data_IF_684660588484
#
_entry.id   IF_684660588484
#
_cell.length_a   1.000
_cell.length_b   1.000
_cell.length_c   1.000
_cell.angle_alpha   90.00
_cell.angle_beta   90.00
_cell.angle_gamma   90.00
#
_symmetry.space_group_name_H-M   'P 1'
#
loop_
_entity.id
_entity.type
_entity.pdbx_description
1 polymer ?
#
# COMPACT_ATOMS: atom_id res chain seq x y z
N UNK A 1 -28.50 21.86 -14.72
CA UNK A 1 -29.33 20.61 -13.99
C UNK A 1 -29.09 20.68 -12.70
N UNK A 2 -29.49 20.89 -11.81
CA UNK A 2 -29.62 20.33 -10.20
C UNK A 2 -29.54 18.55 -10.47
N UNK A 3 -28.61 18.06 -10.18
CA UNK A 3 -29.06 16.46 -10.75
C UNK A 3 -29.05 16.11 -9.19
N UNK A 4 -30.39 15.42 -9.06
CA UNK A 4 -30.94 14.52 -8.05
C UNK A 4 -30.50 14.07 -7.50
N UNK A 5 -30.00 14.30 -5.61
CA UNK A 5 -29.06 13.31 -4.99
C UNK A 5 -29.73 12.30 -4.85
N UNK A 6 -28.59 11.01 -4.68
CA UNK A 6 -29.05 9.72 -4.62
C UNK A 6 -29.58 9.54 -3.57
N UNK A 7 -30.80 8.81 -3.59
CA UNK A 7 -31.20 8.07 -2.50
C UNK A 7 -31.49 7.02 -2.17
N UNK A 8 -30.52 6.07 -2.90
CA UNK A 8 -30.02 4.66 -2.45
C UNK A 8 -28.48 4.36 -2.78
N UNK A 9 -28.20 3.48 -1.77
CA UNK A 9 -26.80 3.43 -1.24
C UNK A 9 -25.97 3.17 -2.12
N UNK A 10 -26.06 2.04 -3.52
CA UNK A 10 -25.22 2.17 -4.23
C UNK A 10 -25.12 2.67 -5.94
N UNK A 11 -26.52 3.82 -6.00
CA UNK A 11 -26.35 4.80 -6.87
C UNK A 11 -25.14 5.92 -6.06
N UNK A 12 -25.06 6.23 -5.08
CA UNK A 12 -24.65 7.39 -4.16
C UNK A 12 -23.04 6.56 -4.36
N UNK A 13 -23.01 5.26 -4.09
CA UNK A 13 -21.30 4.72 -4.51
C UNK A 13 -21.02 4.60 -5.69
N UNK A 14 -21.79 5.04 -7.04
CA UNK A 14 -21.32 4.68 -8.33
C UNK A 14 -21.16 6.41 -8.48
N UNK A 15 -21.55 7.36 -7.68
CA UNK A 15 -21.72 9.30 -7.68
C UNK A 15 -20.12 9.33 -7.37
N UNK A 16 -19.71 8.62 -6.18
CA UNK A 16 -18.48 8.58 -5.30
C UNK A 16 -17.13 8.34 -6.29
N UNK A 17 -17.68 7.13 -6.92
CA UNK A 17 -17.06 6.49 -7.89
C UNK A 17 -16.14 7.26 -9.02
N UNK A 18 -17.31 7.89 -9.81
CA UNK A 18 -17.12 8.81 -10.78
C UNK A 18 -16.43 9.95 -10.42
N UNK A 19 -16.91 10.56 -9.77
CA UNK A 19 -16.26 11.67 -8.84
C UNK A 19 -14.64 11.44 -8.46
N UNK A 20 -14.33 10.21 -8.21
CA UNK A 20 -13.25 9.41 -7.95
C UNK A 20 -12.41 9.68 -9.09
N UNK A 21 -13.14 8.89 -10.13
CA UNK A 21 -12.06 8.65 -11.25
C UNK A 21 -11.50 10.26 -11.81
N UNK A 22 -12.57 11.21 -11.93
CA UNK A 22 -12.15 12.25 -12.65
C UNK A 22 -11.03 12.83 -12.00
N UNK A 23 -10.50 12.65 -10.49
CA UNK A 23 -9.17 13.21 -9.99
C UNK A 23 -8.50 12.22 -10.13
N UNK A 24 -8.03 11.02 -10.44
CA UNK A 24 -6.97 9.88 -10.64
C UNK A 24 -6.01 10.54 -11.59
N UNK A 25 -5.17 10.56 -11.17
CA UNK A 25 -3.68 11.47 -12.04
C UNK A 25 -3.60 13.29 -11.93
N UNK A 26 -4.63 13.30 -10.96
CA UNK A 26 -4.61 14.98 -10.65
C UNK A 26 -4.39 14.74 -9.06
N UNK A 27 -4.77 14.54 -8.51
CA UNK A 27 -4.81 14.75 -6.68
C UNK A 27 -5.21 12.88 -6.25
N UNK A 28 -5.34 12.33 -7.03
CA UNK A 28 -6.00 10.81 -6.93
C UNK A 28 -4.90 9.59 -6.60
N UNK A 29 -4.63 8.74 -6.75
CA UNK A 29 -4.08 7.62 -7.18
C UNK A 29 -4.85 6.68 -7.36
N UNK A 30 -4.76 5.68 -8.67
CA UNK A 30 -5.72 4.79 -9.30
C UNK A 30 -5.44 3.64 -8.30
N UNK A 31 -4.68 3.01 -8.10
CA UNK A 31 -4.99 1.56 -6.77
C UNK A 31 -5.90 2.26 -6.14
N UNK A 32 -6.28 3.63 -5.44
CA UNK A 32 -7.31 3.82 -4.66
C UNK A 32 -8.50 3.85 -4.90
N UNK A 33 -8.56 3.94 -6.48
CA UNK A 33 -10.13 3.98 -7.07
C UNK A 33 -10.27 2.38 -7.93
N UNK A 34 -9.26 1.99 -8.25
CA UNK A 34 -9.46 0.60 -7.79
C UNK A 34 -9.90 -0.48 -6.73
N UNK A 35 -9.80 0.04 -5.22
CA UNK A 35 -9.88 0.19 -4.60
C UNK A 35 -11.37 -0.03 -4.04
N UNK A 36 -12.02 1.55 -4.00
CA UNK A 36 -13.39 1.45 -4.10
C UNK A 36 -13.96 1.05 -5.29
N UNK A 37 -13.68 0.71 -6.34
CA UNK A 37 -14.29 -0.44 -7.28
C UNK A 37 -14.16 -1.72 -6.78
N UNK A 38 -13.57 -2.48 -6.16
CA UNK A 38 -13.81 -3.49 -5.44
C UNK A 38 -14.47 -3.93 -4.34
N UNK A 39 -14.73 -2.64 -3.63
CA UNK A 39 -16.01 -2.43 -2.39
C UNK A 39 -17.15 -2.16 -2.81
N UNK A 40 -17.41 -1.57 -4.35
CA UNK A 40 -18.52 -1.47 -4.75
C UNK A 40 -19.05 -2.70 -5.24
N UNK A 41 -18.20 -3.46 -5.55
CA UNK A 41 -18.67 -4.73 -6.29
C UNK A 41 -18.79 -6.12 -5.17
N UNK A 42 -18.43 -6.26 -4.26
CA UNK A 42 -18.64 -6.29 -2.89
C UNK A 42 -19.85 -6.30 -2.82
N UNK A 43 -20.24 -5.47 -2.41
CA UNK A 43 -21.69 -4.15 -1.40
C UNK A 43 -22.46 -4.66 -2.70
N UNK A 44 -22.78 -4.14 -4.25
CA UNK A 44 -23.40 -4.94 -4.70
C UNK A 44 -23.90 -6.51 -5.29
N UNK A 45 -22.78 -6.68 -4.67
CA UNK A 45 -23.18 -8.93 -4.59
C UNK A 45 -23.55 -9.16 -3.53
N UNK A 46 -23.56 -8.19 -1.96
CA UNK A 46 -24.55 -8.44 -1.01
C UNK A 46 -25.67 -8.45 -0.98
N UNK A 47 -26.01 -6.52 -1.72
CA UNK A 47 -27.58 -5.87 -1.94
C UNK A 47 -28.25 -7.51 -2.67
N UNK A 48 -27.63 -7.85 -4.01
CA UNK A 48 -28.15 -9.04 -4.67
C UNK A 48 -28.58 -9.78 -4.00
N UNK A 49 -27.57 -10.73 -3.42
CA UNK A 49 -27.48 -12.18 -2.80
C UNK A 49 -28.20 -12.61 -1.88
N UNK A 50 -27.73 -11.31 -1.14
CA UNK A 50 -28.45 -11.75 0.56
C UNK A 50 -29.74 -10.50 0.85
N UNK A 51 -30.21 -9.86 0.17
CA UNK A 51 -31.16 -8.81 0.35
C UNK A 51 -32.31 -9.07 -1.15
N UNK A 52 -32.24 -9.40 -2.59
CA UNK A 52 -32.65 -9.96 -3.04
C UNK A 52 -33.06 -8.83 -3.70
N UNK A 53 -31.80 -7.39 -4.01
CA UNK A 53 -32.62 -6.10 -4.06
C UNK A 53 -31.65 -5.84 -5.64
N UNK A 54 -31.80 -4.72 -6.06
CA UNK A 54 -30.96 -4.03 -7.25
C UNK A 54 -30.20 -3.00 -6.17
N UNK A 55 -30.57 -2.30 -5.57
CA UNK A 55 -30.29 -1.42 -4.88
C UNK A 55 -31.33 -1.19 -3.38
N UNK A 56 -30.84 -0.72 -2.49
CA UNK A 56 -31.31 -0.23 -1.14
C UNK A 56 -31.35 1.48 -0.97
N UNK A 57 -32.16 1.80 -0.10
CA UNK A 57 -32.16 2.97 0.28
C UNK A 57 -31.60 3.77 1.58
N UNK A 58 -31.02 4.87 1.14
CA UNK A 58 -30.00 5.01 2.58
C UNK A 58 -30.66 5.54 3.62
N UNK A 59 -31.93 5.82 3.96
CA UNK A 59 -32.74 5.45 4.80
C UNK A 59 -33.22 3.98 5.97
N UNK A 60 -32.75 2.74 5.26
CA UNK A 60 -33.20 2.10 5.30
C UNK A 60 -32.06 0.93 5.95
N UNK A 61 -30.75 1.94 5.67
CA UNK A 61 -29.12 1.88 6.44
C UNK A 61 -29.52 1.67 8.40
N UNK A 62 -29.51 0.30 8.75
CA UNK A 62 -29.14 0.29 10.46
C UNK A 62 -28.10 -0.66 10.49
N UNK A 63 -28.10 -1.09 11.89
CA UNK A 63 -26.73 -2.00 11.99
C UNK A 63 -26.91 -3.36 11.74
N UNK A 64 -28.13 -3.95 11.19
CA UNK A 64 -28.43 -5.32 10.93
C UNK A 64 -27.94 -5.21 9.56
N UNK A 65 -27.47 -4.18 8.37
CA UNK A 65 -27.56 -4.18 7.43
C UNK A 65 -25.84 -4.62 7.66
N UNK A 66 -24.95 -3.66 8.63
CA UNK A 66 -23.68 -3.69 8.62
C UNK A 66 -22.94 -4.88 8.94
N UNK A 67 -23.53 -5.01 9.86
CA UNK A 67 -23.39 -6.65 10.55
C UNK A 67 -23.28 -7.55 9.37
N UNK A 68 -24.52 -7.89 9.13
CA UNK A 68 -25.06 -8.52 7.74
C UNK A 68 -23.54 -8.49 6.79
N UNK A 69 -23.79 -7.61 6.28
CA UNK A 69 -22.37 -7.06 5.55
C UNK A 69 -21.12 -7.78 5.67
N UNK A 70 -20.67 -7.52 7.10
CA UNK A 70 -19.61 -7.70 7.68
C UNK A 70 -19.80 -9.28 7.13
N UNK A 71 -20.69 -10.42 7.56
CA UNK A 71 -20.61 -11.79 8.07
C UNK A 71 -20.44 -12.31 6.31
N UNK A 72 -21.09 -11.65 5.39
CA UNK A 72 -21.00 -12.00 4.18
C UNK A 72 -19.63 -11.43 3.46
N UNK A 73 -18.75 -10.59 4.01
CA UNK A 73 -17.50 -10.61 3.97
C UNK A 73 -16.22 -11.49 3.93
N UNK A 74 -17.08 -12.07 5.33
CA UNK A 74 -16.13 -12.89 6.09
C UNK A 74 -16.34 -14.25 5.58
N UNK A 75 -17.96 -14.93 5.53
CA UNK A 75 -18.04 -15.90 5.27
C UNK A 75 -18.44 -16.73 3.68
N UNK A 76 -19.17 -15.64 2.84
CA UNK A 76 -19.38 -16.08 1.44
C UNK A 76 -18.36 -15.52 0.61
N UNK A 77 -17.38 -14.23 0.98
CA UNK A 77 -16.27 -14.06 0.06
C UNK A 77 -14.95 -14.43 0.58
N UNK A 78 -14.69 -15.18 1.97
CA UNK A 78 -13.74 -15.41 2.70
C UNK A 78 -12.74 -14.47 2.67
N UNK A 79 -13.07 -13.15 3.33
CA UNK A 79 -11.70 -12.34 3.05
C UNK A 79 -11.05 -11.96 4.61
N UNK A 80 -9.79 -11.50 4.44
CA UNK A 80 -8.99 -11.39 5.45
C UNK A 80 -9.34 -10.04 6.78
N UNK A 81 -9.29 -10.09 7.07
CA UNK A 81 -9.81 -9.48 8.45
C UNK A 81 -9.49 -7.69 8.23
N UNK A 82 -8.13 -7.60 7.77
CA UNK A 82 -7.91 -6.58 7.22
C UNK A 82 -9.09 -5.92 5.70
N UNK A 83 -9.02 -6.77 4.80
CA UNK A 83 -10.26 -6.55 4.25
C UNK A 83 -11.10 -6.21 3.87
N UNK A 84 -12.19 -7.17 5.23
CA UNK A 84 -13.39 -6.74 5.83
C UNK A 84 -13.62 -5.51 5.94
N UNK A 85 -12.29 -4.51 6.98
CA UNK A 85 -12.37 -3.86 8.28
C UNK A 85 -12.30 -2.40 6.60
N UNK A 86 -11.56 -2.29 5.68
CA UNK A 86 -11.40 -2.07 4.39
C UNK A 86 -12.76 -1.26 3.82
N UNK A 87 -13.32 -2.53 3.77
CA UNK A 87 -14.86 -2.07 2.85
C UNK A 87 -16.13 -1.76 3.55
N UNK A 88 -15.93 -2.33 5.28
CA UNK A 88 -16.84 -1.57 6.01
C UNK A 88 -16.75 0.23 6.42
N UNK A 89 -14.80 0.88 6.38
CA UNK A 89 -14.78 1.69 6.66
C UNK A 89 -14.89 2.71 5.58
N UNK A 90 -15.05 2.17 3.95
CA UNK A 90 -15.76 2.55 3.37
C UNK A 90 -17.39 2.88 2.98
N UNK A 91 -17.93 2.08 3.66
CA UNK A 91 -19.16 2.09 3.68
C UNK A 91 -19.55 3.16 4.70
N UNK A 92 -19.06 3.71 5.67
CA UNK A 92 -19.25 4.27 6.68
C UNK A 92 -18.68 5.59 6.09
N UNK A 93 -17.82 5.77 5.14
CA UNK A 93 -17.31 7.15 4.23
C UNK A 93 -18.88 7.67 3.86
N UNK A 94 -19.61 6.39 2.82
CA UNK A 94 -20.89 6.76 1.99
C UNK A 94 -21.62 7.57 3.21
N UNK A 95 -22.18 6.80 3.71
CA UNK A 95 -23.00 7.31 4.76
C UNK A 95 -22.67 8.64 5.62
N UNK A 96 -21.50 9.21 5.85
CA UNK A 96 -20.80 10.33 6.44
C UNK A 96 -20.81 10.99 5.20
N UNK A 97 -20.94 10.64 3.77
CA UNK A 97 -21.04 11.42 2.56
C UNK A 97 -22.08 11.34 2.18
N UNK A 98 -23.85 10.99 2.44
CA UNK A 98 -24.82 11.34 2.69
C UNK A 98 -25.16 12.16 3.43
N UNK A 99 -24.78 12.19 5.02
CA UNK A 99 -25.32 13.28 5.93
C UNK A 99 -24.44 14.24 5.52
N UNK A 100 -23.32 14.95 4.58
CA UNK A 100 -22.51 15.99 4.27
C UNK A 100 -23.58 16.89 3.27
N UNK A 101 -24.41 15.77 2.45
CA UNK A 101 -25.01 16.09 1.44
C UNK A 101 -26.44 16.55 1.49
N UNK A 102 -27.02 16.49 2.40
CA UNK A 102 -28.32 16.37 3.71
C UNK A 102 -29.30 15.18 3.03
N UNK A 103 -28.85 14.22 2.81
CA UNK A 103 -29.69 13.06 2.01
C UNK A 103 -29.80 12.27 3.15
N UNK A 104 -29.16 12.07 4.21
CA UNK A 104 -29.29 11.79 5.64
C UNK A 104 -29.22 12.73 6.81
N UNK A 105 -30.28 12.21 7.64
CA UNK A 105 -30.31 13.64 8.73
C UNK A 105 -29.34 13.10 10.30
N UNK A 106 -28.47 12.05 9.93
CA UNK A 106 -27.42 11.14 10.58
C UNK A 106 -27.02 10.11 10.02
N UNK A 107 -25.70 9.93 10.50
CA UNK A 107 -24.89 8.65 10.22
C UNK A 107 -25.38 7.64 10.86
N UNK A 108 -25.92 6.50 10.48
CA UNK A 108 -26.40 5.68 10.96
C UNK A 108 -25.60 4.69 11.53
N UNK A 109 -24.12 4.82 11.22
CA UNK A 109 -22.85 4.22 11.69
C UNK A 109 -22.10 4.58 12.37
N UNK A 110 -22.41 5.91 13.31
CA UNK A 110 -21.57 7.01 14.13
C UNK A 110 -20.87 6.30 14.71
N UNK A 111 -21.30 5.28 15.02
CA UNK A 111 -21.09 4.26 16.94
C UNK A 111 -20.13 3.47 16.54
N UNK A 112 -20.17 2.82 15.27
CA UNK A 112 -19.84 1.82 14.81
C UNK A 112 -18.77 1.95 14.22
N UNK A 113 -17.60 1.18 14.73
CA UNK A 113 -15.72 1.09 14.66
C UNK A 113 -15.56 -0.10 13.97
N UNK A 114 -15.08 -0.38 12.75
CA UNK A 114 -14.24 -1.51 12.08
C UNK A 114 -13.63 -1.91 12.94
N UNK A 115 -13.17 -3.57 13.47
CA UNK A 115 -12.39 -3.85 13.86
C UNK A 115 -10.91 -3.93 13.23
N UNK A 116 -10.23 -3.41 13.46
CA UNK A 116 -8.56 -3.03 12.85
C UNK A 116 -7.88 -4.61 13.52
N UNK A 117 -7.53 -4.99 12.53
CA UNK A 117 -6.33 -6.47 12.74
C UNK A 117 -5.31 -6.06 13.45
N UNK A 118 -4.69 -6.50 14.53
CA UNK A 118 -3.56 -6.44 15.24
C UNK A 118 -2.49 -6.46 14.16
N UNK A 119 -1.91 -5.14 14.36
CA UNK A 119 -0.39 -5.21 13.86
C UNK A 119 0.62 -6.07 14.21
N UNK A 120 0.88 -6.78 13.85
CA UNK A 120 2.30 -7.82 13.92
C UNK A 120 3.24 -6.90 12.81
N UNK A 121 4.47 -7.23 14.27
CA UNK A 121 5.31 -6.35 13.98
C UNK A 121 6.07 -6.98 12.65
N UNK A 122 6.67 -5.90 11.91
CA UNK A 122 6.63 -6.25 10.32
C UNK A 122 8.59 -5.86 10.36
N UNK A 123 9.17 -5.21 11.36
CA UNK A 123 10.65 -5.51 10.94
C UNK A 123 11.46 -6.95 11.20
N UNK A 124 12.34 -6.91 10.45
CA UNK A 124 13.34 -8.59 10.92
C UNK A 124 13.91 -8.63 12.95
N UNK A 125 14.16 -9.34 13.19
CA UNK A 125 15.35 -9.01 14.34
C UNK A 125 16.39 -8.97 13.52
N UNK A 126 17.67 -8.05 14.56
CA UNK A 126 18.70 -7.93 13.97
C UNK A 126 19.60 -8.94 13.93
N UNK A 127 19.23 -10.10 14.38
CA UNK A 127 20.03 -11.37 14.17
C UNK A 127 19.76 -12.06 12.61
N UNK A 128 18.46 -11.98 12.33
CA UNK A 128 18.29 -12.36 11.21
C UNK A 128 18.91 -11.74 9.87
N UNK A 129 18.64 -10.28 10.12
CA UNK A 129 19.08 -9.18 9.35
C UNK A 129 20.84 -9.15 9.61
N UNK A 130 21.42 -9.33 10.10
CA UNK A 130 23.25 -9.68 10.16
C UNK A 130 23.01 -10.86 9.37
N UNK A 131 22.45 -12.16 9.43
CA UNK A 131 22.34 -13.23 8.82
C UNK A 131 22.56 -13.22 7.39
N UNK A 132 21.20 -12.20 7.11
CA UNK A 132 21.16 -12.00 5.87
C UNK A 132 22.55 -11.29 5.15
N UNK A 133 22.59 -10.36 5.81
CA UNK A 133 23.57 -9.51 4.92
C UNK A 133 24.99 -10.64 5.03
N UNK A 134 25.21 -11.43 5.99
CA UNK A 134 26.27 -12.07 5.76
C UNK A 134 26.98 -13.36 5.29
N UNK A 135 25.94 -13.92 5.09
CA UNK A 135 25.59 -15.24 4.32
C UNK A 135 25.72 -15.23 2.78
N UNK A 136 26.53 -15.75 2.16
CA UNK A 136 26.58 -15.67 0.53
C UNK A 136 25.27 -16.67 -0.16
N UNK A 137 24.94 -16.18 -0.83
CA UNK A 137 23.42 -16.19 -1.63
C UNK A 137 24.55 -16.86 -3.58
N UNK A 138 24.22 -18.21 -3.79
CA UNK A 138 24.99 -18.31 -5.31
C UNK A 138 24.43 -17.70 -6.50
N UNK A 139 22.70 -17.98 -6.26
CA UNK A 139 22.27 -17.20 -7.30
C UNK A 139 22.36 -15.59 -7.82
N UNK A 140 22.90 -14.93 -8.93
CA UNK A 140 23.15 -13.87 -8.89
C UNK A 140 21.88 -12.81 -8.84
N UNK A 141 20.22 -13.37 -9.31
CA UNK A 141 19.08 -12.60 -9.18
C UNK A 141 18.58 -12.42 -7.75
N UNK A 142 19.12 -13.57 -7.05
CA UNK A 142 18.57 -13.23 -6.00
C UNK A 142 19.71 -12.66 -4.69
N UNK A 143 21.12 -12.41 -5.27
CA UNK A 143 22.29 -11.72 -4.67
C UNK A 143 21.74 -10.52 -5.06
N UNK A 144 21.42 -10.16 -5.87
CA UNK A 144 20.67 -8.51 -6.50
C UNK A 144 19.47 -7.94 -5.33
N UNK A 145 18.76 -8.59 -5.25
CA UNK A 145 17.21 -8.99 -4.48
C UNK A 145 17.99 -8.49 -3.04
N UNK A 146 18.81 -9.05 -2.37
CA UNK A 146 18.96 -9.27 -1.27
C UNK A 146 20.24 -7.93 -1.19
N UNK A 147 20.72 -7.13 -2.23
CA UNK A 147 21.15 -5.78 -1.90
C UNK A 147 20.33 -4.91 -1.96
N UNK A 148 19.66 -5.21 -2.70
CA UNK A 148 18.32 -4.12 -2.42
C UNK A 148 17.69 -4.29 -1.58
N UNK A 149 17.38 -4.96 -1.02
CA UNK A 149 16.79 -5.44 0.96
C UNK A 149 17.63 -4.49 1.77
N UNK A 150 18.82 -4.78 1.80
CA UNK A 150 19.88 -4.16 2.45
C UNK A 150 19.78 -2.87 2.38
N UNK A 151 20.56 -2.16 1.13
CA UNK A 151 20.20 -0.64 0.68
C UNK A 151 18.80 -0.28 0.82
N UNK A 152 17.70 -0.96 0.92
CA UNK A 152 16.41 -0.36 1.55
C UNK A 152 16.51 -0.27 3.02
N UNK A 153 16.76 -1.01 3.76
CA UNK A 153 17.06 -1.57 5.27
C UNK A 153 17.76 0.08 5.65
N UNK A 154 18.79 0.38 5.02
CA UNK A 154 19.82 1.70 5.22
C UNK A 154 19.43 2.66 4.98
N UNK A 155 18.16 3.47 3.98
CA UNK A 155 18.07 4.09 2.94
C UNK A 155 16.54 5.07 3.32
N UNK A 156 15.49 3.76 3.72
CA UNK A 156 13.90 3.46 3.86
C UNK A 156 14.00 3.90 2.68
N UNK A 157 13.89 3.72 1.50
CA UNK A 157 13.69 4.09 0.34
C UNK A 157 12.82 2.75 -0.13
N UNK A 158 11.70 2.81 -0.97
CA UNK A 158 10.52 2.01 -1.38
C UNK A 158 11.07 1.34 -2.48
N UNK A 159 10.14 0.16 -3.25
CA UNK A 159 10.38 -0.08 -3.85
C UNK A 159 10.70 0.46 -5.47
N UNK A 160 9.28 1.56 -5.41
CA UNK A 160 8.96 2.55 -6.41
C UNK A 160 10.18 3.46 -6.29
N UNK A 161 10.77 4.40 -5.34
CA UNK A 161 11.50 5.27 -5.03
C UNK A 161 13.18 4.72 -5.46
N UNK A 162 13.72 3.28 -5.41
CA UNK A 162 14.76 2.26 -5.86
C UNK A 162 14.82 2.55 -7.25
N UNK A 163 13.43 2.10 -7.85
CA UNK A 163 13.61 1.85 -9.00
C UNK A 163 13.15 2.94 -9.98
N UNK A 164 13.04 4.36 -10.20
CA UNK A 164 13.19 5.51 -9.92
C UNK A 164 14.75 6.19 -9.97
N UNK A 165 15.58 6.10 -8.81
CA UNK A 165 16.60 6.49 -8.01
C UNK A 165 17.60 6.59 -9.69
N UNK A 166 18.05 8.07 -9.48
CA UNK A 166 18.58 8.01 -10.80
C UNK A 166 20.40 8.56 -10.07
N UNK A 167 21.50 8.91 -10.50
CA UNK A 167 22.56 9.18 -10.14
C UNK A 167 22.95 10.70 -10.14
N UNK A 168 21.51 11.27 -10.53
CA UNK A 168 21.20 12.77 -10.55
C UNK A 168 20.97 13.04 -8.79
N UNK A 169 20.12 11.85 -8.42
CA UNK A 169 19.56 12.34 -7.30
C UNK A 169 20.35 11.93 -5.69
N UNK A 170 21.72 11.66 -6.07
CA UNK A 170 22.78 11.49 -5.32
C UNK A 170 23.64 12.54 -5.14
N UNK A 171 24.51 13.32 -4.36
CA UNK A 171 25.32 14.32 -3.98
C UNK A 171 26.56 14.29 -2.86
N UNK A 172 27.14 14.99 -3.07
CA UNK A 172 28.35 14.89 -2.44
C UNK A 172 28.28 15.96 -1.42
N UNK A 173 28.01 16.18 -0.48
CA UNK A 173 28.30 17.78 0.32
C UNK A 173 29.64 17.74 0.77
N UNK A 174 29.56 19.52 1.24
CA UNK A 174 31.04 20.08 0.96
C UNK A 174 32.18 19.19 2.60
N UNK A 175 31.19 18.71 3.08
CA UNK A 175 31.66 17.56 4.34
C UNK A 175 32.45 16.23 3.87
N UNK A 176 32.40 15.95 2.94
CA UNK A 176 32.32 14.51 1.84
C UNK A 176 31.52 13.93 2.36
N UNK A 177 30.24 14.28 2.80
CA UNK A 177 29.58 13.31 2.86
C UNK A 177 28.23 13.13 2.06
N UNK A 178 27.57 11.47 1.56
CA UNK A 178 26.83 11.37 0.21
C UNK A 178 25.56 11.10 0.67
N UNK A 179 24.76 12.03 -0.05
CA UNK A 179 23.04 12.34 0.48
C UNK A 179 22.17 11.75 -1.07
N UNK A 180 20.87 11.50 -0.95
CA UNK A 180 20.61 11.11 -1.80
C UNK A 180 18.87 11.94 -1.47
N UNK A 181 18.29 13.00 -2.40
CA UNK A 181 17.30 13.74 -2.60
C UNK A 181 16.91 13.05 -3.55
N UNK A 182 15.45 12.80 -2.57
CA UNK A 182 14.27 12.11 -3.54
C UNK A 182 13.00 12.85 -3.68
N UNK A 183 11.94 13.18 -4.75
CA UNK A 183 11.33 12.87 -4.08
C UNK A 183 10.26 11.85 -3.61
N UNK A 184 9.68 11.56 -2.91
CA UNK A 184 8.98 10.41 -2.71
C UNK A 184 7.60 10.38 -3.97
N UNK A 185 7.51 8.85 -4.16
CA UNK A 185 6.73 8.50 -5.23
C UNK A 185 4.97 8.44 -4.57
N UNK A 186 4.67 8.14 -3.43
CA UNK A 186 3.18 8.13 -2.46
C UNK A 186 2.81 9.49 -2.11
N UNK A 187 3.73 10.57 -1.60
CA UNK A 187 3.57 11.61 -1.34
C UNK A 187 3.97 13.06 -1.43
N UNK A 188 4.59 12.47 -2.40
CA UNK A 188 5.65 13.68 -3.29
C UNK A 188 6.61 15.04 -2.73
N UNK A 189 6.73 13.95 -1.05
CA UNK A 189 7.51 14.87 0.13
C UNK A 189 8.87 14.00 -0.69
N UNK A 190 10.04 15.45 -0.48
CA UNK A 190 11.18 15.23 -0.73
C UNK A 190 11.83 14.94 0.55
N UNK A 191 12.71 14.12 0.03
CA UNK A 191 13.11 12.79 1.43
C UNK A 191 14.62 13.34 1.32
N UNK A 192 15.45 13.80 2.42
CA UNK A 192 16.77 13.29 1.70
C UNK A 192 17.48 12.63 2.74
N UNK A 193 18.16 11.96 2.46
CA UNK A 193 18.78 10.68 3.05
C UNK A 193 20.45 10.05 3.10
N UNK A 194 21.03 10.15 3.67
CA UNK A 194 22.48 10.19 4.11
C UNK A 194 22.65 8.98 3.64
N UNK A 195 23.69 8.54 3.19
CA UNK A 195 24.65 7.54 3.09
C UNK A 195 25.56 6.97 3.38
N UNK A 196 25.34 5.49 4.08
CA UNK A 196 26.49 5.00 5.01
C UNK A 196 27.29 4.53 4.42
N UNK A 197 28.08 3.90 4.54
CA UNK A 197 29.08 2.96 3.85
C UNK A 197 28.60 1.97 3.09
N UNK A 198 27.69 1.08 3.85
CA UNK A 198 27.33 -0.13 3.15
C UNK A 198 26.01 0.19 1.84
N UNK A 199 25.15 1.32 1.61
CA UNK A 199 24.74 1.67 0.54
C UNK A 199 25.84 2.16 -0.58
N UNK A 200 26.53 3.07 0.28
CA UNK A 200 27.74 2.85 -1.04
C UNK A 200 28.50 1.73 -1.73
N UNK A 201 29.02 0.86 -1.26
CA UNK A 201 29.26 -0.22 -1.01
C UNK A 201 28.59 -1.25 -2.09
N UNK A 202 27.00 -0.95 -1.78
CA UNK A 202 25.96 -1.38 -3.09
C UNK A 202 26.10 -0.30 -4.68
N UNK A 203 25.58 0.56 -4.48
CA UNK A 203 26.25 1.26 -5.35
C UNK A 203 27.06 1.30 -6.69
N UNK A 204 28.29 1.15 -5.52
CA UNK A 204 30.00 0.89 -6.33
C UNK A 204 29.76 -0.34 -6.75
N UNK A 205 28.99 -1.66 -6.18
CA UNK A 205 28.82 -2.74 -7.04
C UNK A 205 28.39 -2.98 -8.14
N UNK A 206 27.29 -2.02 -8.30
CA UNK A 206 26.61 -2.30 -9.67
C UNK A 206 26.47 -1.12 -10.51
N UNK A 207 27.76 -0.33 -10.18
CA UNK A 207 28.21 0.50 -11.39
C UNK A 207 28.09 0.42 -12.69
N UNK A 208 29.09 -0.80 -12.37
CA UNK A 208 29.22 -1.43 -14.67
C UNK A 208 27.87 -1.91 -14.97
N UNK A 209 27.12 -2.14 -14.46
CA UNK A 209 25.25 -2.92 -14.58
C UNK A 209 24.68 -1.95 -15.02
N UNK A 210 24.53 0.05 -14.79
CA UNK A 210 23.93 0.79 -14.89
C UNK A 210 23.28 1.12 -15.89
N UNK A 211 22.28 1.46 -16.11
CA UNK A 211 21.61 1.51 -17.75
C UNK A 211 20.71 3.35 -18.03
N UNK A 212 21.37 4.09 -18.59
CA UNK A 212 20.77 4.94 -18.23
C UNK A 212 21.66 6.05 -17.14
N UNK A 213 20.35 6.79 -16.60
CA UNK A 213 20.60 7.59 -15.71
C UNK A 213 20.19 6.92 -14.24
N UNK A 214 19.97 5.93 -14.37
CA UNK A 214 19.58 4.74 -13.38
C UNK A 214 20.49 4.37 -12.41
N UNK A 215 20.53 4.22 -10.82
CA UNK A 215 21.53 3.87 -10.13
C UNK A 215 21.42 2.22 -9.78
N UNK A 216 19.83 1.23 -9.95
CA UNK A 216 19.85 0.36 -10.13
C UNK A 216 19.16 -0.39 -11.17
N UNK A 217 19.14 -1.58 -12.05
CA UNK A 217 17.95 -2.04 -12.93
C UNK A 217 17.07 -2.58 -12.49
N UNK A 218 16.46 -2.45 -11.41
CA UNK A 218 15.57 -3.14 -10.52
C UNK A 218 14.25 -3.30 -11.74
N UNK A 219 14.37 -5.01 -11.33
CA UNK A 219 13.44 -6.26 -12.05
C UNK A 219 12.05 -5.46 -12.21
N UNK A 220 10.89 -5.89 -12.83
CA UNK A 220 9.38 -5.93 -12.93
C UNK A 220 9.16 -6.33 -11.93
N UNK A 221 8.09 -5.72 -11.28
CA UNK A 221 7.27 -5.73 -9.63
C UNK A 221 7.07 -7.49 -8.98
N UNK A 222 6.56 -8.03 -10.39
CA UNK A 222 6.24 -9.28 -9.80
C UNK A 222 7.06 -10.21 -9.67
N UNK A 223 8.05 -10.03 -10.68
CA UNK A 223 9.33 -11.05 -10.69
C UNK A 223 10.19 -10.49 -9.15
N UNK A 224 10.41 -9.10 -9.22
CA UNK A 224 11.04 -8.92 -8.14
C UNK A 224 10.56 -9.42 -6.32
N UNK A 225 9.01 -9.33 -6.16
CA UNK A 225 8.48 -9.86 -5.28
C UNK A 225 8.78 -11.75 -5.03
N UNK A 226 8.63 -12.15 -6.38
CA UNK A 226 8.95 -13.50 -6.52
C UNK A 226 10.26 -14.09 -6.14
N UNK A 227 11.30 -13.24 -6.32
CA UNK A 227 12.88 -13.56 -6.06
C UNK A 227 12.80 -13.25 -4.11
N UNK A 228 12.01 -12.14 -3.84
CA UNK A 228 11.86 -11.56 -2.37
C UNK A 228 11.72 -12.59 -1.46
N UNK A 229 10.44 -13.38 -1.87
CA UNK A 229 10.14 -14.74 -1.42
C UNK A 229 11.33 -15.67 -1.77
N UNK A 230 11.31 -16.12 -2.96
CA UNK A 230 12.63 -16.99 -2.70
C UNK A 230 13.54 -16.89 -2.06
N UNK A 231 14.60 -15.96 -2.08
CA UNK A 231 15.34 -15.24 -1.05
C UNK A 231 15.18 -15.46 0.68
N UNK A 232 13.60 -14.99 0.85
CA UNK A 232 12.86 -15.68 2.16
C UNK A 232 13.21 -17.34 2.73
N UNK A 233 12.62 -17.55 1.23
CA UNK A 233 12.68 -19.58 2.15
C UNK A 233 14.20 -20.14 2.11
N UNK A 234 15.47 -19.29 1.30
CA UNK A 234 16.46 -19.92 1.43
C UNK A 234 17.15 -19.79 3.19
N UNK A 235 16.28 -18.32 3.37
CA UNK A 235 16.78 -18.25 5.16
C UNK A 235 16.26 -18.92 6.23
N UNK A 236 14.71 -19.38 5.84
CA UNK A 236 13.90 -19.52 6.34
C UNK A 236 13.44 -18.30 6.86
N UNK A 237 13.07 -17.44 6.33
CA UNK A 237 12.51 -15.71 7.03
C UNK A 237 11.15 -16.15 6.18
N UNK A 238 10.16 -15.37 6.32
CA UNK A 238 9.25 -14.74 6.05
C UNK A 238 9.43 -13.13 5.19
N UNK A 239 10.00 -13.23 4.25
CA UNK A 239 10.34 -12.12 3.60
C UNK A 239 9.71 -11.19 3.02
N UNK A 240 9.40 -9.93 2.83
CA UNK A 240 8.34 -9.05 2.44
C UNK A 240 9.38 -7.81 2.01
N UNK A 241 9.53 -7.44 1.04
CA UNK A 241 10.45 -6.25 0.46
C UNK A 241 9.89 -4.90 1.36
N UNK A 242 9.11 -4.98 1.83
CA UNK A 242 8.48 -3.65 2.89
C UNK A 242 9.20 -3.87 4.41
N UNK A 243 9.85 -4.76 4.54
CA UNK A 243 9.70 -5.13 5.79
C UNK A 243 11.48 -4.53 5.46
N UNK A 244 12.18 -4.06 4.55
CA UNK A 244 13.88 -3.57 4.67
C UNK A 244 13.34 -2.26 5.20
N UNK A 245 11.98 -1.16 4.94
CA UNK A 245 11.68 -0.17 5.12
C UNK A 245 11.13 -0.02 6.73
N UNK A 246 11.17 -0.74 7.15
CA UNK A 246 10.39 -0.50 8.65
C UNK A 246 11.56 -1.02 9.50
N UNK A 247 12.45 -1.96 9.01
CA UNK A 247 14.01 -2.13 9.44
C UNK A 247 14.44 -0.20 10.03
N UNK A 248 14.85 -0.19 8.79
CA UNK A 248 15.15 1.61 8.50
C UNK A 248 14.77 2.05 9.87
N UNK A 249 13.36 2.36 9.72
CA UNK A 249 12.87 3.31 11.12
C UNK A 249 12.90 2.25 12.75
N UNK A 250 13.80 1.20 12.62
CA UNK A 250 13.72 0.38 14.37
C UNK A 250 15.43 0.39 14.24
N UNK A 251 16.17 0.06 13.55
CA UNK A 251 17.39 -0.33 13.77
C UNK A 251 18.31 0.66 13.44
N UNK A 252 18.22 1.68 12.53
CA UNK A 252 18.78 2.79 11.49
C UNK A 252 18.52 4.22 12.08
N UNK A 253 17.69 4.52 12.56
CA UNK A 253 17.21 5.79 13.39
C UNK A 253 17.11 5.67 14.64
#
# INVERSE_FOLDING_TARGET
>A
GIGQKPLTLLALFREHNEEFKKRVGIDRIRETYESYQRSYKHLSAFVREKKGMEDVTLRSLDRVFYDDFEVFLRTDRNLKPKSVHEHLYRLKKLTVRAVSQGTLRRDPYCRLHPELPKRRSRHMKLEDLKTLMTTPVEKPQLQFVRDMFIFSTFTGLAYADLKRLSVNDITQADDGTWWIHIHRQKTDTLSSVRLLDIPLQIIEKYRSQRTGDKVFNIYGRCYFIMLTKELGKTYGFDLTFHQARHNYGTHIT
#
